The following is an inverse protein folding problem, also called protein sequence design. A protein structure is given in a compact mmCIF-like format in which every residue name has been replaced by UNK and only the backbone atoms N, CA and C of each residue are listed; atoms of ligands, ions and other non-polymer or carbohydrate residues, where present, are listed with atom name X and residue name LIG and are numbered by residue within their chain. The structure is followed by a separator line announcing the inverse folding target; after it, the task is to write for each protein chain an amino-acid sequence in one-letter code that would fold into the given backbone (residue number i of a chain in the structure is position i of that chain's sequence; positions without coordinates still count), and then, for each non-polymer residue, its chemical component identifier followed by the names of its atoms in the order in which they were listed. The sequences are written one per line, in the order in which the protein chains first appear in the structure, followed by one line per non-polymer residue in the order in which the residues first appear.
data_IF_809876543201
#
_entry.id   IF_809876543201
#
_cell.length_a   1.000
_cell.length_b   1.000
_cell.length_c   1.000
_cell.angle_alpha   90.00
_cell.angle_beta   90.00
_cell.angle_gamma   90.00
#
_symmetry.space_group_name_H-M   'P 1'
#
loop_
_entity.id
_entity.type
_entity.pdbx_description
1 polymer ?
#
# COMPACT_ATOMS: atom_id res chain seq x y z
N UNK A 1 -10.74 -27.73 9.70
CA UNK A 1 -8.96 -27.37 10.22
C UNK A 1 -8.65 -26.40 8.77
N UNK A 2 -8.43 -25.26 9.50
CA UNK A 2 -7.62 -23.78 9.17
C UNK A 2 -6.22 -24.12 8.72
N UNK A 3 -6.00 -24.31 7.27
CA UNK A 3 -4.16 -24.26 7.02
C UNK A 3 -4.06 -23.58 5.55
N UNK A 4 -2.62 -23.39 5.71
CA UNK A 4 -2.42 -22.41 4.10
C UNK A 4 -1.76 -24.14 3.24
N UNK A 5 -2.46 -23.79 1.89
CA UNK A 5 -2.28 -24.92 1.09
C UNK A 5 -1.86 -24.96 -0.26
N UNK A 6 -1.23 -23.08 -0.05
CA UNK A 6 -0.42 -22.15 -1.54
C UNK A 6 0.33 -21.61 -0.83
N UNK A 7 1.20 -20.86 -1.60
CA UNK A 7 2.75 -20.67 -0.61
C UNK A 7 3.54 -20.93 0.61
N UNK A 8 3.12 -20.54 1.53
CA UNK A 8 4.20 -21.20 2.62
C UNK A 8 2.60 -23.00 3.07
N UNK A 9 2.94 -23.38 3.74
CA UNK A 9 2.71 -25.07 4.51
C UNK A 9 2.79 -24.16 6.28
N UNK A 10 1.68 -24.35 6.69
CA UNK A 10 1.24 -23.94 8.10
C UNK A 10 -0.11 -24.81 8.42
N UNK A 11 -0.58 -25.80 9.62
CA UNK A 11 -1.45 -25.40 9.86
C UNK A 11 -1.93 -25.01 11.00
N UNK A 12 -3.11 -24.11 11.16
CA UNK A 12 -3.51 -24.03 12.96
C UNK A 12 -4.07 -25.09 13.95
N UNK A 13 -4.39 -26.27 13.38
CA UNK A 13 -4.15 -26.99 14.25
C UNK A 13 -3.15 -27.17 15.14
N UNK A 14 -2.00 -27.14 14.81
CA UNK A 14 -1.04 -27.35 15.71
C UNK A 14 -0.33 -25.79 16.55
N UNK A 15 -1.22 -24.82 16.24
CA UNK A 15 -0.97 -23.79 17.09
C UNK A 15 -1.61 -23.50 18.53
N UNK A 16 -0.95 -22.95 19.20
CA UNK A 16 -1.50 -22.86 20.87
C UNK A 16 -2.76 -21.86 20.56
N UNK A 17 -2.55 -21.13 20.01
CA UNK A 17 -3.50 -20.11 19.51
C UNK A 17 -4.81 -20.89 19.19
N UNK A 18 -6.04 -20.96 19.72
CA UNK A 18 -7.36 -20.98 18.86
C UNK A 18 -8.17 -20.29 18.71
N UNK A 19 -8.25 -19.10 19.45
CA UNK A 19 -9.52 -18.31 19.09
C UNK A 19 -7.72 -16.57 18.53
N UNK A 20 -9.21 -16.07 18.10
CA UNK A 20 -8.66 -14.49 17.82
C UNK A 20 -9.51 -13.95 18.06
N UNK A 21 -9.47 -13.02 18.74
CA UNK A 21 -10.38 -11.30 18.90
C UNK A 21 -10.18 -10.55 17.43
N UNK A 22 -12.07 -10.35 17.86
CA UNK A 22 -11.88 -9.25 16.77
C UNK A 22 -10.74 -7.73 16.72
N UNK A 23 -10.34 -7.79 15.25
CA UNK A 23 -8.73 -6.77 15.31
C UNK A 23 -7.97 -6.65 15.73
N UNK A 24 -7.51 -8.61 16.43
CA UNK A 24 -6.73 -8.67 16.70
C UNK A 24 -5.50 -9.17 15.42
N UNK A 25 -4.28 -9.57 15.46
CA UNK A 25 -2.75 -9.94 14.82
C UNK A 25 -2.41 -10.87 15.11
N UNK A 26 -2.61 -12.27 14.06
CA UNK A 26 -1.91 -13.48 14.96
C UNK A 26 -0.77 -13.63 13.66
N UNK A 27 0.45 -13.87 14.29
CA UNK A 27 1.61 -13.83 13.42
C UNK A 27 1.82 -15.20 13.10
N UNK A 28 2.70 -15.29 11.66
CA UNK A 28 3.24 -17.26 11.44
C UNK A 28 4.58 -16.44 10.64
N UNK A 29 5.70 -17.03 11.66
CA UNK A 29 6.76 -16.54 11.41
C UNK A 29 7.59 -18.24 10.03
N UNK A 30 8.88 -17.58 9.52
CA UNK A 30 9.64 -18.83 8.88
C UNK A 30 10.79 -19.10 10.17
N UNK A 31 11.11 -18.46 11.13
CA UNK A 31 12.22 -19.08 12.11
C UNK A 31 11.74 -18.11 13.30
N UNK A 32 11.22 -17.96 14.36
CA UNK A 32 10.85 -17.96 15.54
C UNK A 32 11.79 -17.14 16.44
N UNK A 33 12.89 -17.70 17.06
CA UNK A 33 14.76 -17.48 17.56
C UNK A 33 14.52 -15.68 16.54
N UNK A 34 15.31 -16.10 14.91
CA UNK A 34 15.26 -14.81 14.23
C UNK A 34 14.15 -13.69 14.44
N UNK A 35 13.42 -13.65 14.44
CA UNK A 35 11.87 -13.03 14.66
C UNK A 35 11.93 -12.42 15.73
N UNK A 36 12.45 -13.15 16.55
CA UNK A 36 12.94 -12.71 18.14
C UNK A 36 14.17 -11.43 18.60
N UNK A 37 15.09 -12.57 17.61
CA UNK A 37 15.81 -11.65 17.58
C UNK A 37 15.98 -10.27 17.11
N UNK A 38 14.78 -10.27 15.96
CA UNK A 38 15.07 -8.95 15.06
C UNK A 38 13.93 -8.40 15.60
N UNK A 39 12.70 -8.69 16.07
CA UNK A 39 11.60 -7.68 16.72
C UNK A 39 11.65 -7.72 18.01
N UNK A 40 12.37 -8.49 18.82
CA UNK A 40 12.46 -8.61 20.43
C UNK A 40 11.03 -9.84 20.50
N UNK A 41 10.75 -10.47 21.61
CA UNK A 41 9.47 -10.92 22.03
C UNK A 41 8.31 -9.79 21.97
N UNK A 42 7.62 -11.14 21.62
CA UNK A 42 5.88 -9.91 21.44
C UNK A 42 5.75 -10.26 23.17
N UNK A 43 5.24 -9.20 23.76
CA UNK A 43 4.99 -8.79 25.19
C UNK A 43 4.03 -9.80 25.38
N UNK A 44 3.32 -10.86 24.61
CA UNK A 44 2.14 -11.84 24.80
C UNK A 44 2.70 -13.16 23.91
N UNK A 45 2.25 -14.21 24.53
CA UNK A 45 2.82 -15.39 23.83
C UNK A 45 1.67 -15.62 22.81
N UNK A 46 0.55 -14.55 22.48
CA UNK A 46 -0.27 -14.48 21.55
C UNK A 46 -0.62 -14.17 20.57
N UNK A 47 0.72 -13.58 19.38
CA UNK A 47 0.60 -13.06 18.56
C UNK A 47 1.26 -13.83 17.39
N UNK A 48 2.37 -15.15 18.08
CA UNK A 48 2.64 -15.83 16.86
C UNK A 48 2.02 -17.31 17.49
N UNK A 49 1.15 -17.99 16.18
CA UNK A 49 0.81 -18.60 16.21
C UNK A 49 1.52 -20.11 15.90
N UNK A 50 3.60 -19.83 15.48
CA UNK A 50 3.84 -20.90 14.51
C UNK A 50 4.55 -20.78 13.71
N UNK A 51 5.41 -22.02 13.56
CA UNK A 51 6.30 -21.33 12.55
C UNK A 51 6.20 -22.29 11.18
N UNK A 52 6.04 -21.23 10.03
CA UNK A 52 5.58 -22.17 8.63
C UNK A 52 6.62 -22.64 7.57
N UNK A 53 6.38 -23.56 7.37
CA UNK A 53 7.41 -24.25 6.15
C UNK A 53 7.31 -23.77 4.94
N UNK A 54 8.26 -24.08 3.78
CA UNK A 54 8.32 -23.30 2.60
C UNK A 54 9.27 -21.89 2.44
N UNK A 55 9.12 -21.10 1.42
CA UNK A 55 9.54 -19.38 1.57
C UNK A 55 8.78 -19.36 0.86
N UNK A 56 7.98 -18.00 1.24
CA UNK A 56 7.54 -16.64 -0.27
C UNK A 56 8.48 -16.81 -1.03
N UNK A 57 7.97 -16.72 -2.69
CA UNK A 57 8.66 -16.47 -3.70
C UNK A 57 8.92 -14.93 -3.85
N UNK A 58 10.47 -14.59 -4.33
CA UNK A 58 10.43 -13.06 -4.66
C UNK A 58 10.03 -12.62 -5.85
N UNK A 59 9.76 -13.30 -6.46
CA UNK A 59 8.97 -13.16 -7.95
C UNK A 59 7.67 -13.46 -7.95
N UNK A 60 7.15 -13.54 -7.09
CA UNK A 60 5.45 -13.36 -6.72
C UNK A 60 4.73 -15.42 -6.47
N UNK A 61 3.68 -15.20 -6.25
CA UNK A 61 2.99 -16.71 -6.12
C UNK A 61 1.78 -16.24 -5.50
N UNK A 62 0.95 -17.55 -5.54
CA UNK A 62 -0.23 -17.62 -4.65
C UNK A 62 -0.47 -18.15 -3.22
N UNK A 63 -0.88 -17.18 -2.66
CA UNK A 63 -1.69 -17.74 -1.21
C UNK A 63 -2.72 -18.20 -1.15
N UNK A 64 -2.66 -19.29 -0.41
CA UNK A 64 -4.19 -19.73 -0.12
C UNK A 64 -4.52 -20.40 1.00
N UNK A 65 -5.25 -19.69 1.81
CA UNK A 65 -5.91 -19.93 3.30
C UNK A 65 -6.78 -21.25 3.05
N UNK A 66 -7.05 -22.43 3.53
CA UNK A 66 -8.73 -23.33 3.51
C UNK A 66 -8.81 -23.57 4.73
N UNK A 67 -10.01 -23.96 4.42
CA UNK A 67 -10.84 -24.67 5.47
C UNK A 67 -11.22 -25.82 5.33
N UNK A 68 -10.88 -27.13 5.89
CA UNK A 68 -11.94 -28.18 6.17
C UNK A 68 -10.99 -28.66 4.84
N UNK A 69 -11.66 -29.43 3.42
CA UNK A 69 -11.55 -30.18 2.54
C UNK A 69 -10.68 -29.12 1.38
N UNK A 70 -10.56 -27.88 1.92
CA UNK A 70 -9.79 -26.97 0.90
C UNK A 70 -10.54 -25.42 0.34
N UNK A 71 -12.09 -25.87 0.89
CA UNK A 71 -12.85 -24.50 0.74
C UNK A 71 -11.67 -22.97 1.34
N UNK A 72 -11.58 -21.77 0.41
CA UNK A 72 -11.00 -21.00 -0.18
C UNK A 72 -11.61 -20.32 1.14
N UNK A 73 -10.60 -19.22 2.58
CA UNK A 73 -11.11 -18.05 2.91
C UNK A 73 -10.45 -16.97 2.30
N UNK A 74 -9.06 -17.30 2.34
CA UNK A 74 -8.57 -16.25 1.44
C UNK A 74 -7.82 -16.66 0.37
N UNK A 75 -7.53 -16.55 -0.77
CA UNK A 75 -6.42 -16.80 -2.24
C UNK A 75 -6.23 -15.81 -2.98
N UNK A 76 -5.37 -15.17 -3.18
CA UNK A 76 -4.83 -14.47 -4.16
C UNK A 76 -3.44 -14.89 -4.27
N UNK A 77 -2.69 -13.95 -5.86
CA UNK A 77 -1.92 -13.85 -6.16
C UNK A 77 -0.94 -12.23 -6.05
N UNK A 78 -0.01 -12.25 -4.79
CA UNK A 78 0.59 -11.03 -5.43
C UNK A 78 2.09 -11.47 -6.57
N UNK A 79 2.33 -10.71 -6.42
CA UNK A 79 4.03 -9.63 -7.45
C UNK A 79 5.02 -8.71 -6.88
N UNK A 80 6.09 -8.82 -7.41
CA UNK A 80 6.83 -7.94 -7.60
C UNK A 80 7.16 -6.70 -8.17
N UNK A 81 6.54 -7.26 -9.48
CA UNK A 81 7.00 -6.30 -10.63
C UNK A 81 5.71 -5.15 -10.21
N UNK A 82 5.61 -3.82 -11.14
CA UNK A 82 4.50 -2.98 -11.50
C UNK A 82 3.26 -3.97 -11.99
N UNK A 83 2.24 -3.19 -11.32
CA UNK A 83 1.72 -2.40 -10.14
C UNK A 83 1.77 -2.91 -8.89
N UNK A 84 2.40 -3.74 -8.53
CA UNK A 84 2.52 -3.91 -6.89
C UNK A 84 3.80 -3.05 -6.40
N UNK A 85 3.43 -2.76 -5.30
CA UNK A 85 4.61 -2.14 -4.50
C UNK A 85 6.32 -2.42 -4.75
N UNK A 86 6.59 -2.01 -5.50
CA UNK A 86 8.36 -2.91 -6.00
C UNK A 86 9.54 -2.34 -4.80
N UNK A 87 8.82 -1.60 -3.84
CA UNK A 87 10.23 -1.45 -2.88
C UNK A 87 9.70 -2.07 -1.08
N UNK A 88 8.68 -3.39 -1.57
CA UNK A 88 8.91 -4.59 -1.17
C UNK A 88 9.43 -5.53 -1.35
N UNK A 89 10.14 -5.27 -2.60
CA UNK A 89 11.41 -6.48 -3.47
C UNK A 89 12.73 -6.07 -2.91
N UNK A 90 13.13 -5.93 -1.86
CA UNK A 90 14.70 -5.99 -1.99
C UNK A 90 14.83 -4.84 -1.02
N UNK A 91 13.92 -3.76 -1.42
CA UNK A 91 14.01 -2.49 -0.20
C UNK A 91 14.08 -2.31 1.01
N UNK A 92 13.46 -3.41 2.18
CA UNK A 92 13.42 -3.92 3.23
C UNK A 92 11.95 -3.56 3.49
N UNK A 93 11.50 -3.36 2.69
CA UNK A 93 9.43 -2.90 2.83
C UNK A 93 9.02 -3.86 3.08
N UNK A 94 7.80 -4.41 3.69
CA UNK A 94 6.86 -5.37 3.69
C UNK A 94 5.95 -5.13 2.64
N UNK A 95 5.23 -5.41 2.30
CA UNK A 95 3.64 -5.70 1.63
C UNK A 95 2.80 -5.61 2.65
N UNK A 96 1.54 -4.25 2.94
CA UNK A 96 0.73 -4.13 3.35
C UNK A 96 -0.86 -4.13 2.94
N UNK A 97 -1.43 -4.73 2.99
CA UNK A 97 -3.13 -4.35 2.55
C UNK A 97 -3.43 -3.34 3.40
N UNK A 98 -3.83 -2.27 2.45
CA UNK A 98 -4.84 -1.26 2.74
C UNK A 98 -6.30 -1.46 3.21
N UNK A 99 -6.65 -1.00 4.42
CA UNK A 99 -7.37 -0.77 5.34
C UNK A 99 -8.71 -2.36 5.34
N UNK A 100 -7.82 -3.42 5.52
CA UNK A 100 -8.24 -4.86 5.59
C UNK A 100 -9.79 -5.08 6.06
N UNK A 101 -10.50 -4.48 7.00
CA UNK A 101 -11.38 -4.26 7.69
C UNK A 101 -12.51 -4.04 6.71
N UNK A 102 -12.26 -3.24 5.57
CA UNK A 102 -13.30 -3.35 4.74
C UNK A 102 -13.19 -4.48 3.50
N UNK A 103 -12.46 -5.52 3.59
CA UNK A 103 -12.21 -6.86 3.40
C UNK A 103 -11.85 -6.53 1.80
N UNK A 104 -10.79 -5.98 1.30
CA UNK A 104 -10.52 -5.53 -0.20
C UNK A 104 -10.09 -6.59 -0.81
N UNK A 105 -10.24 -6.67 -2.21
CA UNK A 105 -9.87 -7.79 -2.92
C UNK A 105 -8.58 -8.06 -3.41
N UNK A 106 -7.54 -8.82 -2.29
CA UNK A 106 -6.26 -8.47 -2.14
C UNK A 106 -5.49 -9.13 -3.43
N UNK A 107 -5.96 -9.49 -4.78
CA UNK A 107 -5.73 -9.72 -6.14
C UNK A 107 -5.42 -7.93 -6.77
N UNK A 108 -5.69 -7.51 -6.49
CA UNK A 108 -5.56 -5.74 -6.68
C UNK A 108 -4.27 -5.37 -5.98
N UNK A 109 -3.45 -5.31 -7.13
CA UNK A 109 -1.93 -4.45 -6.48
C UNK A 109 -2.67 -2.86 -5.82
N UNK A 110 -3.49 -2.30 -6.44
CA UNK A 110 -4.01 -1.22 -5.87
C UNK A 110 -4.13 -1.09 -4.04
N UNK A 111 -4.40 -2.51 -3.76
CA UNK A 111 -5.15 -2.53 -2.84
C UNK A 111 -3.66 -2.50 -1.48
N UNK A 112 -2.93 -2.85 -2.29
CA UNK A 112 -1.34 -3.12 -1.67
C UNK A 112 -0.94 -1.66 -1.34
N UNK A 113 -0.02 -1.44 -0.18
CA UNK A 113 1.61 -0.37 -0.02
C UNK A 113 2.38 -1.06 0.40
N UNK A 114 3.60 -0.41 0.21
CA UNK A 114 4.66 -0.72 1.05
C UNK A 114 4.57 -0.12 2.73
N UNK A 115 5.61 -1.04 3.45
CA UNK A 115 5.39 -0.47 4.99
C UNK A 115 5.84 1.06 5.25
N UNK A 116 5.22 1.29 6.33
CA UNK A 116 5.68 3.17 6.52
C UNK A 116 7.01 3.08 7.27
N UNK A 117 7.36 1.55 7.56
CA UNK A 117 8.89 1.44 8.41
C UNK A 117 9.39 -0.02 7.47
N UNK A 118 10.98 0.63 6.95
CA UNK A 118 11.68 -0.83 6.52
C UNK A 118 11.83 -1.50 7.78
N UNK A 119 11.79 -2.97 7.40
CA UNK A 119 11.81 -3.97 8.01
C UNK A 119 10.18 -4.67 8.56
N UNK A 120 8.77 -3.55 8.47
CA UNK A 120 7.80 -3.88 8.45
C UNK A 120 7.56 -3.64 9.63
N UNK A 121 6.18 -3.90 10.27
CA UNK A 121 6.16 -3.69 11.80
C UNK A 121 4.93 -4.70 12.21
N UNK A 122 5.65 -6.15 12.34
CA UNK A 122 4.82 -7.57 12.84
C UNK A 122 4.14 -7.09 13.73
N UNK A 123 2.82 -7.71 13.44
CA UNK A 123 2.30 -8.05 14.86
C UNK A 123 1.32 -6.60 15.37
N UNK A 124 1.70 -5.67 14.72
CA UNK A 124 1.44 -3.56 15.25
C UNK A 124 0.95 -3.66 13.84
N UNK A 125 0.17 -1.96 13.83
CA UNK A 125 -0.41 -1.54 13.39
C UNK A 125 0.25 -0.18 12.29
N UNK A 126 0.83 0.06 11.67
CA UNK A 126 1.36 0.87 11.23
C UNK A 126 0.47 2.11 10.22
N UNK A 127 -0.88 2.13 10.62
CA UNK A 127 -1.93 2.73 10.02
C UNK A 127 -1.84 3.77 11.29
N UNK A 128 -2.34 5.05 10.38
CA UNK A 128 -2.40 6.55 11.18
C UNK A 128 -3.92 6.48 10.60
N UNK A 129 -4.54 7.59 11.99
CA UNK A 129 -6.08 7.70 11.42
C UNK A 129 -6.29 9.34 12.17
N UNK A 130 -6.83 9.69 10.63
CA UNK A 130 -7.52 11.11 10.43
C UNK A 130 -8.40 11.10 12.11
N UNK A 131 -7.96 12.63 12.39
CA UNK A 131 -8.58 12.80 13.56
C UNK A 131 -9.09 14.50 13.16
N UNK A 132 -10.44 14.81 13.13
CA UNK A 132 -10.59 16.06 13.08
C UNK A 132 -11.76 16.28 12.20
N UNK A 133 -11.92 17.64 11.72
CA UNK A 133 -12.84 18.49 10.45
C UNK A 133 -12.10 18.44 9.22
N UNK A 134 -12.51 17.49 8.58
CA UNK A 134 -11.57 17.21 6.97
C UNK A 134 -11.60 18.79 6.02
N UNK A 135 -12.58 19.41 6.11
CA UNK A 135 -12.69 20.60 5.60
C UNK A 135 -12.58 21.79 6.35
N UNK A 136 -12.09 21.79 7.41
CA UNK A 136 -11.51 22.75 8.15
C UNK A 136 -10.00 22.93 7.65
N UNK A 137 -8.90 24.06 7.57
CA UNK A 137 -7.83 24.77 7.74
C UNK A 137 -7.44 25.75 8.74
N UNK A 138 -7.09 24.36 9.91
CA UNK A 138 -7.14 25.03 11.22
C UNK A 138 -5.56 25.60 10.89
N UNK A 139 -4.59 25.66 10.39
CA UNK A 139 -3.32 26.24 10.55
C UNK A 139 -3.58 27.60 9.55
N UNK A 140 -4.73 28.11 8.67
CA UNK A 140 -4.70 28.68 7.76
C UNK A 140 -3.39 28.96 6.45
N UNK A 141 -3.11 27.66 5.89
CA UNK A 141 -2.31 27.40 4.75
C UNK A 141 -2.88 27.18 3.87
N UNK A 142 -4.48 27.54 3.44
CA UNK A 142 -4.72 26.94 1.93
C UNK A 142 -5.15 25.95 2.08
N UNK A 143 -4.93 24.89 2.88
CA UNK A 143 -5.29 23.21 2.50
C UNK A 143 -5.91 23.21 3.61
N UNK A 144 -6.42 22.18 2.95
CA UNK A 144 -7.27 21.37 4.45
C UNK A 144 -6.78 20.59 5.31
N UNK A 145 -7.22 20.24 6.44
CA UNK A 145 -6.47 19.34 7.54
C UNK A 145 -6.71 17.74 6.83
N UNK A 146 -7.71 17.80 5.61
CA UNK A 146 -8.04 15.91 5.27
C UNK A 146 -6.32 16.00 4.18
N UNK A 147 -6.18 16.90 3.32
CA UNK A 147 -4.86 17.19 2.57
C UNK A 147 -3.45 17.14 3.42
N UNK A 148 -3.60 17.92 3.84
CA UNK A 148 -2.31 17.74 4.97
C UNK A 148 -2.17 16.48 5.88
N UNK A 149 -3.03 15.95 6.43
CA UNK A 149 -2.93 14.62 6.56
C UNK A 149 -2.37 13.26 5.77
N UNK A 150 -3.12 13.41 4.40
CA UNK A 150 -2.91 12.45 3.55
C UNK A 150 -1.34 12.71 2.92
N UNK A 151 -0.85 14.37 2.69
CA UNK A 151 0.12 14.65 2.03
C UNK A 151 1.02 15.76 2.40
N UNK A 152 2.37 15.63 2.52
CA UNK A 152 3.03 16.66 2.95
C UNK A 152 3.95 17.47 1.88
N UNK A 153 4.54 18.83 2.32
CA UNK A 153 5.58 19.20 1.18
C UNK A 153 4.59 19.92 -0.29
N UNK A 154 5.27 19.80 -1.07
CA UNK A 154 4.46 20.55 -2.25
C UNK A 154 4.06 20.04 -3.25
N UNK A 155 2.96 20.01 -3.90
CA UNK A 155 2.94 19.33 -5.19
C UNK A 155 3.54 19.95 -6.66
N UNK A 156 4.10 19.31 -7.54
CA UNK A 156 5.02 19.92 -8.18
C UNK A 156 4.64 19.32 -9.72
N UNK A 157 4.19 20.41 -10.44
CA UNK A 157 3.83 19.75 -12.16
C UNK A 157 5.35 20.26 -12.42
N UNK A 158 5.22 19.27 -13.53
CA UNK A 158 6.45 19.24 -14.74
C UNK A 158 6.45 18.79 -16.04
N UNK A 159 7.44 18.86 -17.13
CA UNK A 159 7.14 18.51 -18.35
C UNK A 159 8.59 17.49 -17.81
N UNK A 160 8.24 16.28 -18.34
CA UNK A 160 9.68 14.96 -18.57
C UNK A 160 10.10 15.36 -19.95
N UNK A 161 10.76 13.90 -20.39
CA UNK A 161 11.07 13.42 -21.34
C UNK A 161 11.48 12.42 -21.12
N UNK A 162 10.60 11.38 -21.61
CA UNK A 162 10.66 9.76 -22.31
C UNK A 162 10.73 9.67 -23.45
N UNK A 163 11.88 8.91 -24.30
CA UNK A 163 12.53 8.48 -25.09
C UNK A 163 11.93 9.76 -26.43
N UNK A 164 12.72 11.01 -25.93
CA UNK A 164 12.25 12.16 -26.61
C UNK A 164 11.12 12.98 -27.08
N UNK A 165 10.24 12.19 -26.05
CA UNK A 165 8.61 12.86 -25.85
C UNK A 165 8.58 13.80 -24.53
N UNK A 166 8.34 14.92 -24.99
CA UNK A 166 7.95 15.34 -23.54
C UNK A 166 6.26 15.15 -23.24
N UNK A 167 6.55 14.81 -21.85
CA UNK A 167 5.28 14.69 -20.82
C UNK A 167 4.69 15.74 -19.94
N UNK A 168 3.34 15.51 -19.51
CA UNK A 168 3.21 16.04 -18.53
C UNK A 168 3.55 15.49 -17.35
N UNK A 169 3.75 15.95 -15.97
CA UNK A 169 4.20 15.10 -15.07
C UNK A 169 3.61 15.91 -13.65
N UNK A 170 3.68 15.39 -12.67
CA UNK A 170 2.95 15.76 -11.17
C UNK A 170 3.91 14.86 -9.75
N UNK A 171 4.57 15.55 -8.93
CA UNK A 171 4.83 14.70 -8.39
C UNK A 171 4.53 15.30 -6.86
N UNK A 172 3.85 14.52 -5.64
CA UNK A 172 3.76 14.63 -4.96
C UNK A 172 4.26 13.83 -3.19
N UNK A 173 4.27 14.19 -2.20
CA UNK A 173 4.73 13.51 -0.83
C UNK A 173 3.36 12.68 -0.38
N UNK A 174 3.30 11.20 -0.22
CA UNK A 174 2.47 10.70 0.76
C UNK A 174 2.57 10.05 2.09
N UNK A 175 2.08 10.51 2.93
CA UNK A 175 2.16 9.45 4.43
C UNK A 175 1.95 8.31 4.08
N UNK A 176 2.58 7.19 4.47
CA UNK A 176 1.89 6.44 4.12
C UNK A 176 1.85 5.78 5.72
N UNK A 177 0.76 4.80 5.57
CA UNK A 177 -0.10 4.43 6.53
C UNK A 177 -1.63 5.38 7.10
N UNK A 178 -1.76 6.48 6.25
CA UNK A 178 -3.29 7.35 5.81
C UNK A 178 -3.73 6.45 5.05
N UNK A 179 -4.34 4.84 5.88
CA UNK A 179 -5.32 4.40 4.95
C UNK A 179 -6.88 4.62 4.55
N UNK A 180 -7.27 5.18 5.59
CA UNK A 180 -8.88 5.56 5.68
C UNK A 180 -9.14 6.80 4.61
N UNK A 181 -8.08 7.47 4.08
CA UNK A 181 -8.51 7.58 2.61
C UNK A 181 -8.43 7.05 1.64
N UNK A 182 -8.60 8.32 0.49
CA UNK A 182 -8.37 7.64 -1.40
C UNK A 182 -7.57 8.79 -1.74
N UNK A 183 -6.27 8.79 -2.37
CA UNK A 183 -5.58 9.46 -3.11
C UNK A 183 -5.85 9.37 -4.35
N UNK A 184 -6.36 10.15 -5.14
CA UNK A 184 -6.38 9.89 -6.50
C UNK A 184 -6.46 10.89 -7.57
N UNK A 185 -5.79 10.70 -8.46
CA UNK A 185 -5.49 11.67 -9.63
C UNK A 185 -6.73 11.54 -10.84
N UNK A 186 -6.90 12.93 -11.05
CA UNK A 186 -7.78 13.35 -12.31
C UNK A 186 -6.72 13.92 -12.85
N UNK A 187 -6.98 14.09 -14.55
CA UNK A 187 -7.18 14.75 -15.55
C UNK A 187 -7.58 15.43 -16.21
N UNK A 188 -7.46 16.89 -16.90
CA UNK A 188 -8.24 17.63 -17.58
C UNK A 188 -7.63 18.48 -18.73
N UNK A 189 -8.03 18.71 -19.59
CA UNK A 189 -6.98 19.59 -20.82
C UNK A 189 -7.98 20.47 -21.14
N UNK A 190 -9.24 21.00 -20.16
CA UNK A 190 -9.88 22.24 -20.10
C UNK A 190 -10.07 22.68 -18.69
N UNK A 191 -10.03 22.19 -17.69
CA UNK A 191 -9.79 22.44 -16.46
C UNK A 191 -11.52 22.52 -15.67
N UNK A 192 -12.38 22.50 -17.05
CA UNK A 192 -13.69 22.14 -16.64
C UNK A 192 -14.05 20.65 -16.44
N UNK A 193 -13.84 19.60 -17.42
CA UNK A 193 -14.30 18.46 -17.35
C UNK A 193 -12.66 17.60 -16.36
N UNK A 194 -13.52 16.52 -15.40
CA UNK A 194 -12.19 16.09 -14.80
C UNK A 194 -12.52 14.60 -15.12
N UNK A 195 -11.33 13.59 -15.53
CA UNK A 195 -11.45 12.51 -15.54
C UNK A 195 -10.56 11.62 -14.39
N UNK A 196 -11.69 10.94 -13.79
CA UNK A 196 -10.44 9.95 -12.84
C UNK A 196 -10.32 8.58 -13.34
N UNK A 197 -9.33 8.39 -14.48
CA UNK A 197 -9.38 7.17 -15.17
C UNK A 197 -7.81 6.74 -14.99
N UNK A 198 -7.50 5.69 -14.16
CA UNK A 198 -6.26 5.24 -13.82
C UNK A 198 -4.93 4.95 -15.14
N UNK A 199 -5.85 5.03 -16.61
CA UNK A 199 -5.21 5.23 -17.58
C UNK A 199 -4.87 6.32 -18.42
N UNK A 200 -5.25 7.44 -17.63
CA UNK A 200 -4.62 8.58 -17.74
C UNK A 200 -3.23 9.15 -17.85
N UNK A 201 -2.65 8.01 -16.92
CA UNK A 201 -1.77 8.50 -16.37
C UNK A 201 -0.61 7.26 -15.86
N UNK A 202 0.72 7.61 -16.32
CA UNK A 202 1.26 6.26 -15.78
C UNK A 202 2.27 6.69 -14.19
N UNK A 203 2.59 5.56 -13.61
CA UNK A 203 3.56 5.91 -11.96
C UNK A 203 4.99 6.23 -12.92
N UNK A 204 5.59 6.88 -12.48
CA UNK A 204 7.01 6.45 -12.85
C UNK A 204 8.27 6.32 -11.97
N UNK A 205 7.94 6.64 -11.02
CA UNK A 205 9.17 6.49 -9.65
C UNK A 205 8.12 6.53 -8.23
N UNK A 206 8.45 5.46 -7.53
CA UNK A 206 8.00 5.91 -6.22
C UNK A 206 9.51 5.50 -5.40
N UNK A 207 9.22 6.85 -4.46
CA UNK A 207 10.71 6.94 -3.58
C UNK A 207 10.64 7.04 -1.94
N UNK A 208 10.86 5.89 -1.66
CA UNK A 208 10.41 6.35 0.06
C UNK A 208 11.60 7.26 0.57
N UNK A 209 11.04 8.17 1.26
CA UNK A 209 11.89 9.44 1.80
C UNK A 209 12.36 8.90 2.96
N UNK A 210 11.87 8.28 4.09
CA UNK A 210 11.93 7.55 5.36
C UNK A 210 10.36 8.36 6.21
N UNK A 211 10.66 8.22 7.71
CA UNK A 211 9.59 8.22 8.47
C UNK A 211 8.30 8.47 7.83
N UNK A 212 8.12 7.07 6.83
CA UNK A 212 6.71 6.44 6.56
C UNK A 212 6.10 7.94 5.36
N UNK A 213 7.55 8.40 4.59
CA UNK A 213 6.88 9.47 3.56
C UNK A 213 7.46 8.62 2.41
N UNK A 214 6.75 8.92 1.13
CA UNK A 214 6.28 8.08 -0.18
C UNK A 214 6.79 9.11 -1.11
N UNK A 215 7.63 9.58 -2.07
CA UNK A 215 7.20 10.58 -2.90
C UNK A 215 7.20 9.71 -4.48
N UNK A 216 5.96 10.24 -4.94
CA UNK A 216 5.30 9.64 -6.13
C UNK A 216 5.54 10.89 -7.12
N UNK A 217 5.74 10.00 -8.19
CA UNK A 217 6.09 11.14 -9.84
C UNK A 217 5.71 10.05 -11.06
N UNK A 218 4.87 10.52 -11.37
CA UNK A 218 3.68 10.51 -12.51
C UNK A 218 3.88 11.27 -14.07
N UNK A 219 3.55 10.53 -14.89
CA UNK A 219 2.85 11.49 -16.02
C UNK A 219 1.67 11.08 -16.69
N UNK A 220 1.60 12.18 -17.78
CA UNK A 220 0.57 11.72 -18.51
C UNK A 220 0.77 10.61 -19.59
N UNK A 221 -0.13 9.83 -20.03
CA UNK A 221 -0.08 8.68 -20.78
C UNK A 221 0.53 9.22 -22.44
N UNK A 222 -0.31 10.75 -22.56
CA UNK A 222 -0.41 11.10 -23.89
C UNK A 222 1.16 12.14 -24.04
N UNK A 223 2.04 12.08 -25.01
CA UNK A 223 3.18 13.17 -24.78
C UNK A 223 2.37 14.65 -25.27
N UNK A 224 3.50 15.62 -24.87
CA UNK A 224 2.50 17.11 -25.38
C UNK A 224 2.80 17.30 -27.01
N UNK A 225 1.87 17.46 -27.74
CA UNK A 225 1.90 17.72 -29.15
C UNK A 225 1.42 19.53 -29.53
N UNK A 226 1.69 19.93 -30.52
CA UNK A 226 1.02 21.26 -31.35
C UNK A 226 0.15 21.06 -30.86
N UNK A 227 -0.73 19.89 -31.22
CA UNK A 227 -2.61 19.64 -31.03
C UNK A 227 -3.16 19.61 -29.63
N UNK A 228 -2.26 19.12 -28.41
CA UNK A 228 -2.23 18.77 -27.17
C UNK A 228 -1.61 19.30 -26.15
N UNK A 229 -2.16 20.33 -26.13
CA UNK A 229 -0.88 21.73 -25.73
C UNK A 229 -1.05 21.21 -24.00
N UNK A 230 -1.88 20.76 -23.61
CA UNK A 230 -2.36 20.94 -21.85
C UNK A 230 -2.90 19.72 -21.46
N UNK A 231 -2.41 19.03 -20.59
CA UNK A 231 -3.03 18.37 -19.29
C UNK A 231 -2.74 18.94 -18.09
N UNK A 232 -3.98 19.17 -17.71
CA UNK A 232 -3.91 19.40 -16.04
C UNK A 232 -4.03 18.48 -15.08
N UNK A 233 -3.49 17.91 -13.88
CA UNK A 233 -3.36 16.94 -12.74
C UNK A 233 -3.86 17.87 -11.80
N UNK A 234 -5.15 17.01 -11.06
CA UNK A 234 -5.54 17.51 -9.94
C UNK A 234 -5.35 16.33 -8.71
N UNK A 235 -4.90 16.39 -7.55
CA UNK A 235 -5.10 15.44 -6.00
C UNK A 235 -6.35 15.54 -5.49
N UNK A 236 -7.41 14.39 -5.20
CA UNK A 236 -8.53 14.66 -4.67
C UNK A 236 -8.55 13.63 -3.79
N UNK A 237 -8.80 14.29 -2.60
CA UNK A 237 -8.35 13.24 -1.44
C UNK A 237 -9.69 13.15 -0.67
N UNK A 238 -10.22 12.11 -0.57
CA UNK A 238 -11.18 11.84 0.65
C UNK A 238 -11.35 10.73 1.07
N UNK A 239 -12.32 10.55 2.21
CA UNK A 239 -12.12 9.71 3.32
C UNK A 239 -12.80 8.60 2.76
N UNK A 240 -12.50 6.92 3.04
CA UNK A 240 -12.98 5.81 2.68
C UNK A 240 -14.25 5.63 3.82
#
# INVERSE_FOLDING_TARGET
ELRFTKGIEFNFSESATKKIAPGQKLLIVANEAAFNLRYGHPSTPQFVAGTFFKNLSDSGERIKLSFGAGTPVIDFNYDDDSPWPVAADGDGHSLVLIAPETNPDPNLANNWRISSQTKGNPGNSDVIHFEGNPNSDDNQNGLSNLVEYALTGKIIGNVITVQNQPYPSISYIRKLGSDDVYVSIETSQDLRKWNNSDSNYTILKEEYLGDGLIKITLRGINPIHENNLISFFRILITQR
#
